data_IF_295640828800
#
_entry.id   IF_295640828800
#
_cell.length_a   1.000
_cell.length_b   1.000
_cell.length_c   1.000
_cell.angle_alpha   90.00
_cell.angle_beta   90.00
_cell.angle_gamma   90.00
#
_symmetry.space_group_name_H-M   'P 1'
#
loop_
_entity.id
_entity.type
_entity.pdbx_description
1 polymer ?
#
# COMPACT_ATOMS: atom_id res chain seq x y z
N UNK A 1 39.78 36.80 -32.00
CA UNK A 1 38.57 36.63 -32.08
C UNK A 1 38.51 35.25 -32.90
N UNK A 2 38.08 34.08 -32.37
CA UNK A 2 37.64 33.40 -30.82
C UNK A 2 38.06 32.42 -30.83
N UNK A 3 38.32 32.01 -29.24
CA UNK A 3 38.72 30.68 -28.68
C UNK A 3 37.38 30.00 -28.32
N UNK A 4 37.45 28.46 -28.99
CA UNK A 4 36.32 27.77 -28.34
C UNK A 4 36.60 27.26 -27.61
N UNK A 5 36.42 27.24 -26.21
CA UNK A 5 36.07 26.92 -25.06
C UNK A 5 34.89 25.35 -25.21
N UNK A 6 35.82 23.88 -25.46
CA UNK A 6 34.35 22.89 -25.68
C UNK A 6 34.62 22.91 -24.23
N UNK A 7 32.86 23.04 -22.99
CA UNK A 7 32.99 22.47 -22.08
C UNK A 7 31.65 21.23 -22.30
N UNK A 8 32.80 20.14 -21.77
CA UNK A 8 32.35 19.01 -22.00
C UNK A 8 31.34 18.77 -20.60
N UNK A 9 29.73 19.10 -19.82
CA UNK A 9 29.58 18.72 -19.54
C UNK A 9 29.40 17.34 -19.07
N UNK A 10 30.07 16.72 -18.01
CA UNK A 10 29.81 15.96 -17.37
C UNK A 10 28.84 15.66 -16.56
N UNK A 11 27.21 14.96 -16.85
CA UNK A 11 26.35 15.17 -16.21
C UNK A 11 25.36 13.93 -16.13
N UNK A 12 25.87 12.80 -15.72
CA UNK A 12 25.44 11.72 -15.36
C UNK A 12 25.81 10.93 -13.79
N UNK A 13 25.03 11.32 -13.48
CA UNK A 13 24.80 11.61 -12.00
C UNK A 13 23.52 11.91 -11.41
N UNK A 14 23.02 11.19 -11.38
CA UNK A 14 21.41 10.75 -10.60
C UNK A 14 20.68 10.08 -10.67
N UNK A 15 20.40 8.94 -11.56
CA UNK A 15 19.30 7.81 -11.43
C UNK A 15 19.33 7.66 -10.23
N UNK A 16 17.99 8.08 -9.51
CA UNK A 16 17.90 7.91 -7.92
C UNK A 16 18.15 6.39 -7.42
N UNK A 17 19.06 6.25 -6.50
CA UNK A 17 18.95 4.77 -5.64
C UNK A 17 17.76 4.40 -4.54
N UNK A 18 16.90 4.64 -5.63
CA UNK A 18 16.04 4.60 -4.78
C UNK A 18 14.77 3.16 -5.11
N UNK A 19 15.21 2.69 -6.19
CA UNK A 19 14.91 1.06 -6.97
C UNK A 19 15.90 -0.08 -5.75
N UNK A 20 14.91 -0.83 -5.55
CA UNK A 20 15.62 -1.88 -5.19
C UNK A 20 16.63 -2.74 -6.45
N UNK A 21 17.79 -3.37 -6.28
CA UNK A 21 18.76 -4.08 -7.01
C UNK A 21 17.51 -5.24 -7.64
N UNK A 22 17.58 -5.70 -8.61
CA UNK A 22 16.96 -6.03 -9.88
C UNK A 22 16.76 -7.91 -9.46
N UNK A 23 18.28 -8.20 -8.88
CA UNK A 23 18.62 -9.63 -8.12
C UNK A 23 18.28 -9.50 -7.09
N UNK A 24 17.60 -8.63 -6.00
CA UNK A 24 16.78 -9.02 -4.87
C UNK A 24 15.73 -9.23 -4.47
N UNK A 25 14.96 -10.66 -4.04
CA UNK A 25 13.38 -9.88 -3.97
C UNK A 25 12.99 -9.10 -3.10
N UNK A 26 11.75 -8.95 -3.21
CA UNK A 26 10.83 -7.51 -2.79
C UNK A 26 11.14 -7.77 -1.08
N UNK A 27 10.77 -8.68 -0.75
CA UNK A 27 10.69 -8.94 0.96
C UNK A 27 12.04 -8.64 1.36
N UNK A 28 13.28 -9.37 1.02
CA UNK A 28 14.54 -9.32 1.14
C UNK A 28 15.08 -7.91 1.14
N UNK A 29 14.51 -6.94 -0.09
CA UNK A 29 15.43 -6.05 0.48
C UNK A 29 14.70 -4.60 1.31
N UNK A 30 13.11 -4.60 1.49
CA UNK A 30 12.35 -3.76 1.82
C UNK A 30 12.23 -4.22 3.26
N UNK A 31 12.24 -5.63 3.92
CA UNK A 31 12.86 -5.78 5.34
C UNK A 31 13.57 -5.86 5.63
N UNK A 32 14.58 -5.67 4.94
CA UNK A 32 16.45 -5.13 5.47
C UNK A 32 16.31 -3.52 6.23
N UNK A 33 16.11 -3.14 4.41
CA UNK A 33 15.67 -1.59 4.58
C UNK A 33 14.67 -0.58 5.51
N UNK A 34 13.69 -1.62 5.86
CA UNK A 34 12.80 -1.09 6.76
C UNK A 34 12.52 -1.36 8.00
N UNK A 35 13.31 -2.80 8.39
CA UNK A 35 12.86 -3.08 9.80
C UNK A 35 14.08 -3.97 10.31
N UNK A 36 15.23 -3.99 9.44
CA UNK A 36 16.70 -3.93 9.55
C UNK A 36 16.87 -5.71 9.24
N UNK A 37 16.43 -6.43 10.26
CA UNK A 37 16.85 -8.03 9.99
C UNK A 37 16.14 -8.45 8.60
N UNK A 38 16.26 -9.50 8.03
CA UNK A 38 15.63 -9.65 7.07
C UNK A 38 15.43 -11.76 7.71
N UNK A 39 13.94 -11.39 8.51
CA UNK A 39 13.32 -12.80 9.58
C UNK A 39 11.97 -13.31 8.65
N UNK A 40 11.43 -14.37 9.23
CA UNK A 40 10.31 -14.38 8.30
C UNK A 40 9.09 -13.90 8.87
N UNK A 41 9.58 -13.06 10.25
CA UNK A 41 8.17 -12.53 11.14
C UNK A 41 8.26 -10.66 10.56
N UNK A 42 9.66 -10.65 10.49
CA UNK A 42 9.76 -9.50 9.89
C UNK A 42 9.36 -9.50 8.08
N UNK A 43 9.23 -10.16 7.53
CA UNK A 43 8.58 -10.43 6.27
C UNK A 43 7.14 -10.19 6.27
N UNK A 44 6.67 -11.07 7.35
CA UNK A 44 4.98 -10.90 7.47
C UNK A 44 4.79 -9.80 8.07
N UNK A 45 5.94 -9.22 8.49
CA UNK A 45 5.78 -7.44 9.42
C UNK A 45 5.22 -6.34 7.90
N UNK A 46 6.19 -6.30 7.29
CA UNK A 46 6.83 -5.74 6.16
C UNK A 46 5.28 -5.77 5.10
N UNK A 47 4.46 -7.38 4.84
CA UNK A 47 2.96 -7.12 4.44
C UNK A 47 2.27 -6.73 4.83
N UNK A 48 1.95 -6.99 6.24
CA UNK A 48 0.84 -6.87 6.74
C UNK A 48 0.90 -4.88 6.59
N UNK A 49 2.01 -4.68 7.32
CA UNK A 49 2.53 -2.84 7.19
C UNK A 49 1.98 -2.64 5.65
N UNK A 50 2.28 -3.07 4.57
CA UNK A 50 2.34 -2.90 2.98
C UNK A 50 0.51 -3.07 2.76
N UNK A 51 -0.15 -4.25 3.19
CA UNK A 51 -1.99 -4.16 2.57
C UNK A 51 -2.43 -3.64 3.98
N UNK A 52 -2.48 -3.19 4.52
CA UNK A 52 -3.01 -2.08 6.12
C UNK A 52 -2.94 -0.41 5.01
N UNK A 53 -1.28 -0.20 4.47
CA UNK A 53 -1.48 1.44 4.07
C UNK A 53 -2.35 1.09 2.77
N UNK A 54 -1.98 0.19 1.98
CA UNK A 54 -2.90 0.22 0.77
C UNK A 54 -4.11 0.37 0.81
N UNK A 55 -4.72 -0.29 2.19
CA UNK A 55 -6.22 -0.37 2.37
C UNK A 55 -6.74 0.87 2.63
N UNK A 56 -6.18 1.13 4.27
CA UNK A 56 -6.50 2.51 5.32
C UNK A 56 -5.77 3.53 5.45
N UNK A 57 -4.82 3.55 4.17
CA UNK A 57 -3.41 4.46 4.32
C UNK A 57 -2.58 4.19 5.41
N UNK A 58 -1.81 5.76 5.34
CA UNK A 58 -0.92 5.70 6.72
C UNK A 58 -1.04 5.65 7.79
N UNK A 59 -0.85 4.88 8.80
CA UNK A 59 -1.53 4.37 10.04
C UNK A 59 -0.36 3.87 11.26
N UNK A 60 0.72 3.41 11.05
CA UNK A 60 1.71 3.12 11.68
C UNK A 60 3.37 3.23 11.23
N UNK A 61 4.29 3.38 11.60
CA UNK A 61 5.65 3.39 11.55
C UNK A 61 6.02 1.93 10.45
N UNK A 62 7.14 2.24 9.94
CA UNK A 62 7.91 3.13 9.28
C UNK A 62 7.20 4.43 8.23
N UNK A 63 6.96 5.05 8.87
CA UNK A 63 6.62 6.49 8.23
C UNK A 63 7.59 6.87 7.02
N UNK A 64 7.78 6.98 6.10
CA UNK A 64 8.81 7.69 5.07
C UNK A 64 9.04 8.91 4.24
N UNK A 65 7.82 9.44 4.81
CA UNK A 65 7.10 10.64 4.36
C UNK A 65 6.19 10.57 2.95
N UNK A 66 6.06 9.58 3.03
CA UNK A 66 4.40 9.54 1.45
C UNK A 66 3.35 9.19 2.01
N UNK A 67 2.89 10.37 1.98
CA UNK A 67 1.23 10.32 1.89
C UNK A 67 0.94 9.24 1.46
N UNK A 68 -0.01 8.47 2.03
CA UNK A 68 -1.11 7.34 0.98
C UNK A 68 -2.22 7.47 1.80
N UNK A 69 -3.26 7.69 0.77
CA UNK A 69 -4.76 7.70 1.50
C UNK A 69 -5.29 6.81 1.74
N UNK A 70 -4.96 5.41 0.89
CA UNK A 70 -5.66 3.82 1.43
C UNK A 70 -6.54 4.03 -0.01
N UNK A 71 -7.24 2.96 -0.31
CA UNK A 71 -8.20 2.83 -1.57
C UNK A 71 -9.91 3.01 -0.35
N UNK A 72 -10.19 2.81 0.69
CA UNK A 72 -10.85 3.47 1.66
C UNK A 72 -11.32 4.57 1.92
N UNK A 73 -10.31 5.65 1.34
CA UNK A 73 -10.49 7.21 1.50
C UNK A 73 -10.95 7.63 0.28
N UNK A 74 -12.05 8.68 0.24
CA UNK A 74 -12.98 8.88 -0.75
C UNK A 74 -11.63 9.80 -1.41
N UNK A 75 -11.64 10.10 -2.76
CA UNK A 75 -11.22 10.95 -4.09
C UNK A 75 -11.60 11.40 -4.91
N UNK A 76 -11.01 11.75 -5.98
CA UNK A 76 -11.10 12.61 -7.25
C UNK A 76 -10.49 12.08 -7.97
N UNK A 77 -10.81 11.75 -9.05
CA UNK A 77 -10.33 11.11 -10.74
C UNK A 77 -11.16 11.45 -11.52
N UNK A 78 -10.07 11.86 -12.29
CA UNK A 78 -10.64 12.95 -13.81
C UNK A 78 -11.69 13.87 -13.59
N UNK A 79 -11.77 14.57 -11.90
CA UNK A 79 -12.92 15.30 -11.78
C UNK A 79 -14.31 14.82 -11.20
N UNK A 80 -14.11 13.80 -10.86
CA UNK A 80 -15.35 13.22 -10.28
C UNK A 80 -15.08 12.93 -9.21
N UNK A 81 -16.14 12.86 -7.98
CA UNK A 81 -15.54 12.06 -6.43
C UNK A 81 -15.94 10.72 -6.58
N UNK A 82 -14.95 10.03 -6.37
CA UNK A 82 -14.60 8.58 -6.29
C UNK A 82 -14.65 8.11 -4.41
N UNK A 83 -15.62 7.20 -4.70
CA UNK A 83 -15.53 6.48 -3.23
C UNK A 83 -15.96 5.21 -3.17
N UNK A 84 -14.37 4.24 -3.24
CA UNK A 84 -14.98 2.81 -3.23
C UNK A 84 -14.84 2.01 -2.07
N UNK A 85 -15.46 2.61 -0.72
CA UNK A 85 -15.75 2.42 0.78
C UNK A 85 -16.97 1.46 0.55
N UNK A 86 -18.17 1.48 -0.41
CA UNK A 86 -19.60 0.75 -0.41
C UNK A 86 -18.99 -0.40 -1.22
N UNK A 87 -17.92 -0.35 -1.96
CA UNK A 87 -18.12 -1.94 -2.39
C UNK A 87 -17.31 -2.94 -1.67
N UNK A 88 -16.27 -2.85 -0.50
CA UNK A 88 -15.92 -3.27 0.61
C UNK A 88 -16.75 -3.58 1.92
N UNK A 89 -17.59 -2.72 1.98
CA UNK A 89 -18.11 -2.99 3.43
C UNK A 89 -19.53 -3.60 3.59
N UNK A 90 -20.14 -3.98 2.35
CA UNK A 90 -21.48 -4.80 1.98
C UNK A 90 -22.59 -4.23 1.77
N UNK A 91 -21.81 -2.72 1.34
CA UNK A 91 -23.32 -2.27 0.97
C UNK A 91 -23.63 -2.03 -0.26
N UNK A 92 -22.55 -2.59 -0.68
CA UNK A 92 -23.16 -3.00 -2.85
C UNK A 92 -23.46 -4.27 -2.71
N UNK A 93 -23.75 -5.37 -3.46
CA UNK A 93 -23.71 -6.15 -4.26
C UNK A 93 -23.13 -6.61 -5.21
N UNK A 94 -21.56 -6.19 -4.83
CA UNK A 94 -20.50 -5.97 -6.19
C UNK A 94 -19.66 -7.37 -6.04
N UNK A 95 -19.86 -8.06 -4.86
CA UNK A 95 -18.91 -9.32 -5.33
C UNK A 95 -19.93 -10.54 -6.23
N UNK A 96 -18.28 -11.23 -6.83
CA UNK A 96 -18.95 -12.33 -7.63
C UNK A 96 -18.76 -13.69 -6.73
N UNK A 97 -19.81 -14.66 -6.40
CA UNK A 97 -19.74 -15.92 -5.64
C UNK A 97 -20.29 -17.48 -7.02
N UNK A 98 -20.35 -16.87 -8.10
CA UNK A 98 -20.55 -17.77 -9.09
C UNK A 98 -21.90 -18.01 -9.30
N UNK A 99 -22.82 -17.03 -8.82
CA UNK A 99 -24.40 -17.00 -8.93
C UNK A 99 -24.65 -15.97 -10.12
N UNK A 100 -26.04 -15.97 -10.46
CA UNK A 100 -26.16 -15.25 -11.34
C UNK A 100 -26.38 -13.64 -10.94
N UNK A 101 -25.86 -13.33 -10.13
CA UNK A 101 -25.87 -11.65 -9.65
C UNK A 101 -24.67 -11.06 -8.93
N UNK A 102 -24.14 -10.47 -8.47
CA UNK A 102 -23.37 -9.93 -7.61
C UNK A 102 -24.03 -10.09 -6.12
N UNK A 103 -23.15 -10.23 -4.97
CA UNK A 103 -23.74 -10.69 -3.81
C UNK A 103 -23.04 -9.43 -3.15
N UNK A 104 -23.94 -9.21 -1.86
CA UNK A 104 -23.13 -8.13 -0.76
C UNK A 104 -22.08 -8.88 0.13
N UNK A 105 -20.61 -8.73 0.44
CA UNK A 105 -20.05 -8.94 1.10
C UNK A 105 -19.15 -7.84 1.99
N UNK A 106 -19.22 -8.26 3.14
CA UNK A 106 -18.52 -6.94 3.99
C UNK A 106 -17.15 -7.58 4.39
N UNK A 107 -16.21 -7.27 3.56
CA UNK A 107 -14.54 -7.55 3.66
C UNK A 107 -14.27 -6.71 4.96
N UNK A 108 -14.70 -5.65 5.53
CA UNK A 108 -14.35 -4.79 6.60
C UNK A 108 -15.48 -5.36 7.98
N UNK A 109 -15.94 -6.59 8.02
CA UNK A 109 -16.10 -7.12 8.65
C UNK A 109 -15.13 -7.52 10.15
N UNK A 110 -16.01 -7.41 11.68
CA UNK A 110 -14.89 -7.63 12.52
C UNK A 110 -14.26 -6.06 13.04
N UNK A 111 -14.65 -5.04 12.61
CA UNK A 111 -14.22 -3.54 13.39
C UNK A 111 -13.83 -2.69 12.22
N UNK A 112 -13.97 -2.85 11.34
CA UNK A 112 -13.88 -1.76 9.82
C UNK A 112 -11.96 -1.78 9.80
N UNK A 113 -12.09 -0.09 9.61
CA UNK A 113 -10.59 0.11 9.60
C UNK A 113 -9.69 -0.29 11.01
N UNK A 114 -10.42 -0.51 11.92
CA UNK A 114 -9.84 0.24 13.54
C UNK A 114 -9.15 -1.02 13.97
N UNK A 115 -9.37 -2.04 13.93
CA UNK A 115 -8.64 -2.98 13.57
C UNK A 115 -7.16 -3.46 12.90
N UNK A 116 -7.39 -3.10 11.68
CA UNK A 116 -6.19 -2.60 10.65
C UNK A 116 -4.93 -1.33 11.24
N UNK A 117 -5.86 -0.78 11.60
CA UNK A 117 -4.82 0.17 12.42
C UNK A 117 -3.98 -0.26 13.46
N UNK A 118 -4.06 -1.35 14.23
CA UNK A 118 -3.61 -1.91 14.87
C UNK A 118 -2.44 -3.11 14.57
N UNK A 119 -2.45 -3.30 13.26
CA UNK A 119 -2.42 -4.57 12.36
C UNK A 119 -2.53 -6.17 12.66
N UNK A 120 -4.22 -5.62 13.45
CA UNK A 120 -5.17 -7.01 13.74
C UNK A 120 -6.06 -7.20 12.74
N UNK A 121 -6.93 -8.49 12.41
CA UNK A 121 -7.40 -8.65 11.31
C UNK A 121 -8.95 -8.43 11.94
N UNK A 122 -9.18 -8.65 12.65
CA UNK A 122 -10.74 -7.96 13.34
C UNK A 122 -10.36 -7.72 14.88
N UNK A 123 -11.39 -6.87 16.04
CA UNK A 123 -11.26 -6.54 17.06
C UNK A 123 -11.45 -7.67 17.94
N UNK A 124 -12.54 -8.71 17.51
CA UNK A 124 -12.67 -9.91 18.29
C UNK A 124 -12.93 -10.38 17.19
N UNK A 125 -12.87 -11.90 17.94
CA UNK A 125 -13.19 -13.92 17.33
C UNK A 125 -14.65 -13.85 16.73
N UNK A 126 -15.17 -12.84 16.39
CA UNK A 126 -16.49 -13.24 15.69
C UNK A 126 -16.87 -13.04 14.31
N UNK A 127 -15.72 -12.25 13.95
CA UNK A 127 -15.59 -12.55 12.34
C UNK A 127 -15.69 -12.68 11.59
N UNK A 128 -16.40 -13.04 10.50
CA UNK A 128 -17.07 -14.37 9.50
C UNK A 128 -16.35 -13.91 8.46
N UNK A 129 -15.45 -12.96 8.17
CA UNK A 129 -14.48 -13.02 6.85
C UNK A 129 -14.13 -14.41 6.26
#
# INVERSE_FOLDING_TARGET
MYSKIIVTIIAAASVAVAQRPTDTPICDYYTTALLKNNTAENQYTLLKLLVNTAVIGNYTMPNVGVKVAGILAPGTYNGAEVNLLPYFNGELASSNRGGSSGVSVNFLDGGGAAPLMKSLPADNDQSKQ
#
